data_IF_050470116272
#
_entry.id   IF_050470116272
#
_cell.length_a   1.000
_cell.length_b   1.000
_cell.length_c   1.000
_cell.angle_alpha   90.00
_cell.angle_beta   90.00
_cell.angle_gamma   90.00
#
_symmetry.space_group_name_H-M   'P 1'
#
loop_
_entity.id
_entity.type
_entity.pdbx_description
1 polymer ?
#
# COMPACT_ATOMS: atom_id res chain seq x y z
N UNK A 1 9.63 -19.60 8.77
CA UNK A 1 8.97 -18.72 7.81
C UNK A 1 7.29 -18.45 8.86
N UNK A 2 7.33 -17.30 9.66
CA UNK A 2 5.86 -17.99 10.25
C UNK A 2 4.92 -17.30 9.51
N UNK A 3 3.63 -17.81 10.57
CA UNK A 3 2.20 -18.03 9.26
C UNK A 3 1.53 -17.06 9.33
N UNK A 4 2.21 -15.85 9.97
CA UNK A 4 1.82 -14.18 9.27
C UNK A 4 2.53 -14.03 8.37
N UNK A 5 3.58 -14.38 7.74
CA UNK A 5 4.21 -14.01 6.64
C UNK A 5 3.79 -14.61 5.69
N UNK A 6 3.18 -15.94 5.69
CA UNK A 6 2.79 -16.68 4.93
C UNK A 6 1.16 -16.23 3.75
N UNK A 7 0.70 -15.68 5.29
CA UNK A 7 -0.38 -14.95 4.85
C UNK A 7 -0.81 -13.68 4.09
N UNK A 8 0.78 -13.00 4.66
CA UNK A 8 0.25 -11.54 4.10
C UNK A 8 1.03 -11.45 2.75
N UNK A 9 1.88 -12.38 2.27
CA UNK A 9 2.24 -12.82 1.24
C UNK A 9 0.95 -13.17 -0.20
N UNK A 10 0.22 -14.02 0.65
CA UNK A 10 -1.16 -14.92 -0.35
C UNK A 10 -2.34 -13.81 -0.73
N UNK A 11 -2.23 -12.87 0.98
CA UNK A 11 -3.44 -12.33 0.62
C UNK A 11 -2.63 -10.86 -0.12
N UNK A 12 -1.57 -10.62 -0.44
CA UNK A 12 -0.83 -9.90 -1.41
C UNK A 12 -1.17 -9.68 -2.93
N UNK A 13 -0.45 -11.07 -2.91
CA UNK A 13 -0.63 -11.56 -4.57
C UNK A 13 -2.04 -11.83 -4.75
N UNK A 14 -3.03 -12.25 -4.05
CA UNK A 14 -4.17 -12.71 -4.42
C UNK A 14 -5.20 -11.10 -4.83
N UNK A 15 -5.03 -9.83 -3.84
CA UNK A 15 -5.10 -8.78 -4.06
C UNK A 15 -4.68 -8.46 -5.64
N UNK A 16 -3.77 -8.06 -5.16
CA UNK A 16 -2.52 -7.85 -6.75
C UNK A 16 -3.01 -8.25 -7.91
N UNK A 17 -2.90 -9.44 -8.21
CA UNK A 17 -3.16 -10.47 -9.46
C UNK A 17 -4.61 -10.13 -9.43
N UNK A 18 -5.66 -10.67 -8.23
CA UNK A 18 -7.22 -10.32 -8.72
C UNK A 18 -7.60 -9.08 -8.79
N UNK A 19 -7.09 -8.05 -9.01
CA UNK A 19 -7.55 -6.76 -9.08
C UNK A 19 -6.70 -6.50 -10.74
N UNK A 20 -5.84 -6.99 -10.93
CA UNK A 20 -5.30 -6.77 -12.36
C UNK A 20 -6.00 -7.71 -13.35
N UNK A 21 -6.19 -9.08 -12.90
CA UNK A 21 -6.99 -9.79 -13.40
C UNK A 21 -9.01 -9.45 -13.90
N UNK A 22 -9.33 -8.89 -13.09
CA UNK A 22 -10.91 -8.48 -13.30
C UNK A 22 -11.01 -7.11 -13.77
N UNK A 23 -9.27 -6.33 -13.59
CA UNK A 23 -9.73 -4.63 -14.42
C UNK A 23 -9.21 -4.93 -15.42
N UNK A 24 -8.49 -6.00 -16.03
CA UNK A 24 -7.98 -6.45 -17.89
C UNK A 24 -9.17 -6.91 -18.24
N UNK A 25 -10.16 -6.99 -17.89
CA UNK A 25 -11.69 -7.96 -18.63
C UNK A 25 -12.38 -6.66 -18.62
N UNK A 26 -12.67 -5.66 -18.03
CA UNK A 26 -13.56 -4.45 -17.91
C UNK A 26 -14.33 -4.58 -16.37
N UNK A 27 -13.69 -5.36 -15.78
CA UNK A 27 -14.61 -5.53 -14.46
C UNK A 27 -14.07 -4.75 -13.62
N UNK A 28 -13.80 -3.23 -13.61
CA UNK A 28 -13.76 -2.75 -12.13
C UNK A 28 -14.18 -3.00 -10.91
N UNK A 29 -15.63 -3.15 -10.81
CA UNK A 29 -16.38 -3.61 -9.87
C UNK A 29 -15.84 -4.70 -8.94
N UNK A 30 -15.29 -5.52 -9.40
CA UNK A 30 -15.08 -6.76 -9.12
C UNK A 30 -13.48 -7.14 -8.79
N UNK A 31 -12.77 -6.10 -9.44
CA UNK A 31 -11.31 -5.47 -8.85
C UNK A 31 -11.49 -4.94 -7.83
N UNK A 32 -12.64 -3.64 -7.60
CA UNK A 32 -12.16 -3.12 -6.59
C UNK A 32 -12.93 -3.53 -5.07
N UNK A 33 -14.12 -4.56 -5.55
CA UNK A 33 -14.93 -5.35 -4.58
C UNK A 33 -13.58 -6.28 -4.10
N UNK A 34 -12.97 -7.18 -4.90
CA UNK A 34 -12.06 -8.21 -4.17
C UNK A 34 -10.80 -7.74 -3.49
N UNK A 35 -10.01 -6.29 -3.98
CA UNK A 35 -8.87 -5.85 -3.15
C UNK A 35 -9.71 -5.61 -2.40
N UNK A 36 -10.96 -4.82 -2.16
CA UNK A 36 -11.58 -4.19 -0.87
C UNK A 36 -11.92 -4.85 -0.14
N UNK A 37 -12.37 -6.42 -0.13
CA UNK A 37 -12.45 -7.27 0.90
C UNK A 37 -11.27 -7.89 1.37
N UNK A 38 -10.11 -7.76 0.80
CA UNK A 38 -8.80 -8.00 1.44
C UNK A 38 -7.99 -6.99 2.59
N UNK A 39 -8.10 -5.39 1.96
CA UNK A 39 -7.70 -4.74 2.93
C UNK A 39 -8.55 -4.62 3.66
N UNK A 40 -10.24 -4.81 3.95
CA UNK A 40 -10.97 -4.34 5.17
C UNK A 40 -10.72 -5.51 6.17
N UNK A 41 -10.08 -6.73 5.42
CA UNK A 41 -9.70 -7.77 6.20
C UNK A 41 -8.59 -7.18 7.44
N UNK A 42 -7.66 -6.82 6.61
CA UNK A 42 -6.60 -6.38 6.93
C UNK A 42 -6.81 -5.16 7.88
N UNK A 43 -7.97 -4.25 7.97
CA UNK A 43 -8.50 -2.95 8.39
C UNK A 43 -8.91 -3.98 10.25
N UNK A 44 -9.95 -4.46 9.29
CA UNK A 44 -10.55 -5.45 11.01
C UNK A 44 -9.33 -5.88 11.77
N UNK A 45 -8.52 -6.60 11.28
CA UNK A 45 -7.27 -7.21 12.09
C UNK A 45 -6.17 -6.61 12.97
N UNK A 46 -5.86 -5.00 12.20
CA UNK A 46 -5.04 -4.24 13.03
C UNK A 46 -5.39 -3.09 12.82
N UNK A 47 -6.61 -2.37 12.95
CA UNK A 47 -7.40 -1.65 14.37
C UNK A 47 -7.17 -0.37 13.16
N UNK A 48 -7.70 0.73 14.62
CA UNK A 48 -7.52 1.89 13.98
C UNK A 48 -6.33 2.27 13.18
N UNK A 49 -5.22 1.80 13.87
CA UNK A 49 -3.69 2.07 13.16
C UNK A 49 -3.59 1.34 11.43
N UNK A 50 -3.97 0.58 11.18
CA UNK A 50 -4.12 0.10 9.87
C UNK A 50 -5.11 0.69 8.81
N UNK A 51 -5.86 1.55 9.65
CA UNK A 51 -7.31 2.35 9.02
C UNK A 51 -6.61 3.74 8.76
N UNK A 52 -5.92 4.06 9.71
CA UNK A 52 -5.10 5.35 9.51
C UNK A 52 -3.93 5.39 8.15
N UNK A 53 -2.84 4.45 8.87
CA UNK A 53 -2.19 4.23 7.69
C UNK A 53 -2.74 3.93 6.51
N UNK A 54 -3.55 2.90 6.09
CA UNK A 54 -3.93 2.50 4.83
C UNK A 54 -4.99 3.97 4.11
N UNK A 55 -5.14 4.70 4.95
CA UNK A 55 -5.52 5.88 4.56
C UNK A 55 -4.85 6.88 3.98
N UNK A 56 -3.14 6.92 4.70
CA UNK A 56 -2.55 7.79 4.28
C UNK A 56 -1.52 7.10 2.85
N UNK A 57 -1.63 5.88 2.69
CA UNK A 57 -1.28 4.77 1.64
C UNK A 57 -1.90 5.20 0.10
N UNK A 58 -3.15 5.56 0.80
CA UNK A 58 -4.73 6.02 -0.36
C UNK A 58 -4.28 7.70 -0.93
N UNK A 59 -3.94 8.50 -0.25
CA UNK A 59 -3.63 9.91 -0.32
C UNK A 59 -2.20 9.93 -0.99
N UNK A 60 -1.54 9.26 -0.74
CA UNK A 60 0.27 9.05 -1.14
C UNK A 60 -0.09 8.21 -2.75
N UNK A 61 -0.66 7.08 -2.74
CA UNK A 61 -0.74 6.73 -3.94
C UNK A 61 -2.06 7.67 -4.65
N UNK A 62 -2.89 8.67 -4.57
CA UNK A 62 -4.02 9.02 -5.42
C UNK A 62 -2.61 10.42 -5.93
N UNK A 63 -1.74 10.90 -5.12
CA UNK A 63 -0.92 11.74 -5.93
C UNK A 63 0.56 11.48 -6.53
N UNK A 64 0.92 10.22 -6.49
CA UNK A 64 1.79 9.54 -7.25
C UNK A 64 1.50 8.86 -8.39
N UNK A 65 -0.02 8.56 -8.32
CA UNK A 65 -1.11 7.60 -9.98
C UNK A 65 -0.90 8.97 -9.76
N UNK A 66 -1.51 10.18 -10.06
CA UNK A 66 -1.69 11.47 -10.91
C UNK A 66 -0.96 11.98 -11.72
N UNK A 67 0.60 11.47 -10.55
CA UNK A 67 1.79 12.46 -11.48
C UNK A 67 2.09 10.70 -13.21
N UNK A 68 1.38 10.17 -12.16
CA UNK A 68 1.97 9.21 -13.79
C UNK A 68 1.47 9.20 -14.55
N UNK A 69 -0.43 9.80 -14.79
CA UNK A 69 -0.85 9.95 -15.26
C UNK A 69 -0.45 11.39 -16.16
N UNK A 70 -0.45 12.26 -15.26
CA UNK A 70 0.17 13.45 -16.08
C UNK A 70 1.35 13.57 -16.83
N UNK A 71 2.25 12.97 -16.44
CA UNK A 71 3.36 13.17 -17.38
C UNK A 71 3.31 11.82 -17.98
N UNK A 72 2.07 11.08 -18.59
CA UNK A 72 2.17 10.18 -19.58
C UNK A 72 3.37 8.87 -19.48
N UNK A 73 3.58 8.43 -17.91
CA UNK A 73 4.11 7.39 -18.17
C UNK A 73 3.12 5.95 -17.88
N UNK A 74 1.94 6.51 -17.42
CA UNK A 74 0.66 5.23 -17.38
C UNK A 74 -0.77 5.84 -17.99
N UNK A 75 -1.78 5.46 -18.24
CA UNK A 75 -2.62 4.89 -18.64
C UNK A 75 -3.92 4.20 -18.32
N UNK A 76 -5.17 4.09 -18.71
CA UNK A 76 -6.49 3.13 -17.86
C UNK A 76 -7.19 3.43 -19.22
N UNK A 77 -7.74 2.21 -19.85
CA UNK A 77 -8.62 1.87 -20.54
C UNK A 77 -10.01 2.55 -20.07
N UNK A 78 -11.01 2.79 -20.93
CA UNK A 78 -12.19 3.42 -20.17
C UNK A 78 -13.09 1.98 -19.34
N UNK A 79 -12.81 0.77 -20.00
CA UNK A 79 -13.23 -0.12 -18.99
C UNK A 79 -12.72 -0.85 -17.92
N UNK A 80 -11.55 0.12 -17.20
CA UNK A 80 -11.05 0.15 -16.19
C UNK A 80 -11.36 1.03 -15.07
N UNK A 81 -12.45 1.79 -15.70
CA UNK A 81 -13.34 2.83 -14.76
C UNK A 81 -14.64 2.44 -14.20
N UNK A 82 -15.35 2.39 -12.70
CA UNK A 82 -16.80 2.17 -12.38
C UNK A 82 -17.59 3.39 -12.69
N UNK A 83 -17.90 4.36 -12.77
CA UNK A 83 -18.35 5.56 -13.23
C UNK A 83 -18.06 6.64 -13.55
N UNK A 84 -16.89 7.25 -13.00
CA UNK A 84 -16.32 8.26 -12.94
C UNK A 84 -15.02 8.40 -14.09
N UNK A 85 -15.19 8.63 -15.21
CA UNK A 85 -13.56 8.70 -15.31
C UNK A 85 -13.14 10.11 -15.73
N UNK A 86 -11.57 9.72 -15.52
CA UNK A 86 -10.80 11.39 -14.98
C UNK A 86 -10.26 11.01 -13.87
N UNK A 87 -10.03 10.25 -12.86
CA UNK A 87 -9.46 9.65 -11.44
C UNK A 87 -9.15 8.37 -12.05
N UNK A 88 -7.05 8.19 -11.33
CA UNK A 88 -7.30 7.27 -11.08
C UNK A 88 -7.77 5.71 -10.69
N UNK A 89 -8.60 4.82 -11.40
CA UNK A 89 -9.18 3.34 -10.85
C UNK A 89 -9.39 3.57 -9.64
N UNK A 90 -10.29 3.21 -8.90
CA UNK A 90 -10.57 2.63 -7.33
C UNK A 90 -9.40 1.37 -7.20
N UNK A 91 -9.45 0.06 -7.57
CA UNK A 91 -8.51 -0.79 -7.38
C UNK A 91 -7.23 -0.54 -7.69
N UNK A 92 -6.72 0.35 -8.25
CA UNK A 92 -5.32 0.46 -8.33
C UNK A 92 -4.95 1.70 -6.91
N UNK A 93 -5.65 2.19 -6.34
CA UNK A 93 -5.92 3.04 -5.11
C UNK A 93 -5.67 2.20 -3.95
N UNK A 94 -6.46 0.72 -3.78
CA UNK A 94 -6.47 0.11 -3.07
C UNK A 94 -5.21 -1.24 -2.98
N UNK A 95 -4.46 -1.13 -4.06
CA UNK A 95 -3.13 -1.43 -3.98
C UNK A 95 -2.39 -0.77 -2.70
N UNK A 96 -2.53 0.41 -2.73
CA UNK A 96 -1.66 1.39 -2.00
C UNK A 96 -1.79 1.02 -0.34
N UNK A 97 -2.78 0.46 0.15
CA UNK A 97 -3.11 0.33 1.43
C UNK A 97 -2.81 -1.26 1.65
N UNK A 98 -2.97 -1.95 0.51
CA UNK A 98 -2.19 -3.54 0.69
C UNK A 98 -0.65 -3.72 0.65
N UNK A 99 -0.47 -2.84 -0.13
CA UNK A 99 1.36 -2.57 -0.26
C UNK A 99 1.29 -2.13 1.41
N UNK A 100 0.97 -1.12 1.69
CA UNK A 100 1.44 -0.50 3.14
C UNK A 100 1.35 -1.48 4.65
N UNK A 101 0.39 -2.05 4.34
CA UNK A 101 0.20 -3.84 5.29
C UNK A 101 1.56 -4.62 5.20
N UNK A 102 1.86 -5.03 4.07
CA UNK A 102 3.28 -6.07 4.00
C UNK A 102 4.37 -5.20 4.67
N UNK A 103 4.51 -4.09 5.04
CA UNK A 103 5.48 -3.89 5.59
C UNK A 103 5.11 -3.56 7.05
N UNK A 104 4.30 -4.46 7.74
CA UNK A 104 4.48 -4.32 8.86
C UNK A 104 5.41 -5.60 9.69
N UNK A 105 5.62 -5.35 11.30
CA UNK A 105 6.14 -6.10 11.69
C UNK A 105 5.48 -7.75 11.54
N UNK A 106 6.02 -8.56 11.22
CA UNK A 106 6.07 -9.72 10.93
C UNK A 106 5.24 -9.88 10.04
N UNK A 107 4.81 -9.30 8.99
CA UNK A 107 4.71 -9.43 7.80
C UNK A 107 5.49 -9.39 6.49
N UNK A 108 5.32 -9.65 5.27
CA UNK A 108 6.41 -10.81 4.32
C UNK A 108 7.50 -9.25 4.11
N UNK A 109 7.24 -8.35 3.88
CA UNK A 109 8.08 -6.84 3.51
C UNK A 109 8.81 -6.21 5.07
N UNK A 110 8.23 -6.92 5.94
CA UNK A 110 8.69 -6.17 7.34
C UNK A 110 10.18 -6.18 7.59
N UNK A 111 10.85 -7.23 7.11
CA UNK A 111 12.26 -7.27 6.97
C UNK A 111 12.79 -6.48 6.66
N UNK A 112 12.55 -5.51 5.62
CA UNK A 112 13.18 -4.58 4.96
C UNK A 112 13.19 -3.71 5.74
N UNK A 113 12.92 -3.36 7.07
CA UNK A 113 12.84 -1.75 7.83
C UNK A 113 14.40 -1.74 7.89
N UNK A 114 14.73 -0.40 8.16
CA UNK A 114 16.50 0.25 8.62
C UNK A 114 16.93 -0.24 7.53
N UNK A 115 16.60 -1.07 6.18
CA UNK A 115 17.54 -1.36 4.94
C UNK A 115 17.27 -0.52 4.11
N UNK A 116 17.81 0.82 4.04
CA UNK A 116 16.75 1.44 3.10
C UNK A 116 17.33 1.46 1.72
N UNK A 117 18.75 1.71 1.42
CA UNK A 117 18.93 0.78 0.08
C UNK A 117 18.52 -0.13 -0.68
N UNK A 118 18.33 -1.36 0.46
CA UNK A 118 17.38 -2.68 -0.27
C UNK A 118 16.38 -2.24 -0.36
N UNK A 119 15.25 -1.31 0.46
CA UNK A 119 14.07 -0.67 -0.23
C UNK A 119 14.35 0.40 -1.10
N UNK A 120 15.28 0.85 -1.51
CA UNK A 120 14.90 1.71 -2.64
C UNK A 120 15.42 0.80 -4.30
N UNK A 121 16.24 -0.28 -4.16
CA UNK A 121 16.39 -0.90 -4.95
C UNK A 121 15.30 -1.74 -5.24
N UNK A 122 14.67 -2.80 -4.33
CA UNK A 122 13.35 -3.53 -4.32
C UNK A 122 12.55 -2.61 -4.88
N UNK A 123 11.92 -1.45 -4.36
CA UNK A 123 11.05 -0.60 -5.09
C UNK A 123 11.39 -0.30 -6.22
N UNK A 124 12.71 0.15 -6.55
CA UNK A 124 12.70 0.59 -8.09
C UNK A 124 12.38 -0.82 -9.10
N UNK A 125 12.97 -1.42 -9.32
CA UNK A 125 12.62 -3.33 -9.87
C UNK A 125 11.35 -3.67 -10.09
N UNK A 126 10.96 -3.88 -8.32
CA UNK A 126 9.74 -4.56 -7.87
C UNK A 126 8.49 -3.75 -8.70
N UNK A 127 8.33 -2.34 -8.39
CA UNK A 127 7.77 -1.46 -9.07
C UNK A 127 7.37 -1.16 -10.48
N UNK A 128 8.70 -1.05 -11.02
CA UNK A 128 8.66 -0.88 -12.51
C UNK A 128 8.12 -2.51 -13.29
N UNK A 129 8.99 -3.63 -12.90
CA UNK A 129 8.12 -5.08 -12.69
C UNK A 129 6.80 -5.03 -12.67
N UNK A 130 5.95 -4.19 -11.77
CA UNK A 130 4.73 -4.79 -11.33
C UNK A 130 3.86 -4.03 -12.29
N UNK A 131 4.10 -2.79 -12.80
CA UNK A 131 3.29 -2.16 -14.07
C UNK A 131 3.63 -2.77 -15.07
N UNK A 132 4.86 -3.32 -15.50
CA UNK A 132 5.04 -3.84 -16.62
C UNK A 132 4.13 -5.10 -16.78
N UNK A 133 4.00 -5.71 -15.45
CA UNK A 133 3.17 -7.01 -15.32
C UNK A 133 1.24 -6.28 -16.09
N UNK A 134 1.39 -5.23 -14.97
CA UNK A 134 -0.47 -4.69 -15.13
C UNK A 134 -0.41 -4.02 -16.51
N UNK A 135 0.42 -4.08 -17.76
CA UNK A 135 0.76 -4.11 -19.10
C UNK A 135 -0.01 -4.84 -19.86
N UNK A 136 1.09 -6.21 -19.41
CA UNK A 136 0.91 -7.50 -20.09
C UNK A 136 -0.62 -8.12 -19.69
N UNK A 137 -0.86 -7.83 -18.98
CA UNK A 137 -2.12 -8.16 -18.60
C UNK A 137 -3.50 -7.58 -19.24
N UNK A 138 -2.87 -6.45 -19.52
CA UNK A 138 -4.52 -5.04 -20.01
C UNK A 138 -4.66 -4.58 -19.18
N UNK A 139 -4.59 -3.75 -17.84
CA UNK A 139 -5.42 -3.60 -17.02
C UNK A 139 -4.67 -2.38 -16.85
N UNK A 140 -3.56 -1.42 -17.49
CA UNK A 140 -3.07 -0.28 -17.75
C UNK A 140 -2.75 -0.58 -18.93
N UNK A 141 -2.23 0.97 -19.53
CA UNK A 141 -1.17 1.06 -20.75
C UNK A 141 0.07 2.02 -20.83
N UNK A 142 0.93 1.84 -21.28
CA UNK A 142 2.13 2.65 -21.22
C UNK A 142 1.47 3.51 -22.58
N UNK A 143 1.48 4.49 -22.65
CA UNK A 143 0.64 5.69 -23.66
C UNK A 143 2.21 6.68 -24.34
N UNK A 144 3.30 6.36 -23.36
CA UNK A 144 4.83 6.68 -23.87
C UNK A 144 5.56 5.38 -24.16
N UNK A 145 6.92 5.38 -24.36
CA UNK A 145 7.74 4.43 -24.54
C UNK A 145 7.74 3.63 -23.55
N UNK A 146 8.22 1.97 -23.81
CA UNK A 146 7.79 1.37 -22.56
C UNK A 146 9.03 1.22 -21.45
N UNK A 147 10.10 1.94 -22.23
CA UNK A 147 11.10 2.04 -21.33
C UNK A 147 11.12 3.16 -20.39
N UNK A 148 10.62 4.42 -21.19
CA UNK A 148 10.29 5.39 -20.62
C UNK A 148 9.49 5.38 -18.96
N UNK A 149 8.59 4.59 -19.08
CA UNK A 149 7.11 4.44 -18.38
C UNK A 149 8.06 3.67 -16.88
N UNK A 150 8.86 2.59 -17.24
CA UNK A 150 8.91 1.38 -16.29
C UNK A 150 10.16 1.88 -15.55
N UNK A 151 11.14 3.04 -16.28
CA UNK A 151 12.12 3.32 -15.47
C UNK A 151 11.70 4.71 -14.75
N UNK A 152 10.60 5.12 -15.41
CA UNK A 152 10.14 6.54 -14.45
C UNK A 152 9.44 6.07 -13.53
N UNK A 153 8.69 5.08 -13.69
CA UNK A 153 7.78 4.17 -12.52
C UNK A 153 8.84 3.73 -11.43
N UNK A 154 10.08 3.19 -11.72
CA UNK A 154 11.15 2.87 -11.37
C UNK A 154 11.91 3.30 -9.99
N UNK A 155 12.25 4.43 -10.99
CA UNK A 155 12.52 5.69 -10.06
C UNK A 155 11.92 6.32 -8.94
N UNK A 156 10.63 6.55 -8.84
CA UNK A 156 9.32 7.20 -8.33
C UNK A 156 9.22 6.18 -7.17
N UNK A 157 9.00 5.06 -7.46
CA UNK A 157 8.78 3.27 -6.56
C UNK A 157 10.16 3.66 -5.67
N UNK A 158 11.65 3.57 -5.49
CA UNK A 158 12.93 4.07 -5.25
C UNK A 158 12.61 4.76 -4.19
N UNK A 159 11.83 5.61 -4.04
CA UNK A 159 11.34 6.83 -3.40
C UNK A 159 10.44 6.44 -2.44
N UNK A 160 9.13 6.14 -2.88
CA UNK A 160 7.93 5.78 -2.62
C UNK A 160 8.25 4.75 -1.30
N UNK A 161 9.32 3.95 -2.10
CA UNK A 161 8.85 2.55 -1.33
C UNK A 161 9.37 2.99 0.18
N UNK A 162 11.48 3.60 0.13
CA UNK A 162 11.58 3.51 1.75
C UNK A 162 11.01 4.70 2.80
N UNK A 163 10.09 5.79 1.77
CA UNK A 163 9.66 6.63 2.77
C UNK A 163 8.23 5.94 3.58
N UNK A 164 7.49 5.12 2.79
CA UNK A 164 6.51 4.44 3.14
C UNK A 164 6.90 3.42 4.48
N UNK A 165 7.90 2.64 4.23
CA UNK A 165 8.75 2.21 5.48
C UNK A 165 8.77 3.00 6.58
N UNK A 166 9.53 4.56 6.40
CA UNK A 166 9.51 5.25 7.45
C UNK A 166 8.40 5.70 7.71
N UNK A 167 7.20 6.07 7.50
CA UNK A 167 5.89 6.89 8.01
C UNK A 167 5.89 5.51 8.79
N UNK A 168 5.70 4.11 8.23
CA UNK A 168 4.72 3.26 8.97
C UNK A 168 5.67 3.10 10.31
N UNK A 169 7.13 3.53 10.14
CA UNK A 169 7.99 3.53 11.19
C UNK A 169 7.50 4.38 12.75
N UNK A 170 7.28 5.59 11.81
CA UNK A 170 7.04 6.63 12.58
C UNK A 170 5.87 6.39 13.63
N UNK A 171 4.73 6.16 12.57
CA UNK A 171 3.23 5.76 13.56
C UNK A 171 3.57 4.77 14.64
N UNK A 172 4.08 3.39 14.27
CA UNK A 172 4.17 2.58 15.52
C UNK A 172 4.97 2.98 16.75
N UNK A 173 6.14 3.81 16.36
CA UNK A 173 6.93 4.66 17.77
C UNK A 173 6.04 5.44 18.42
N UNK A 174 5.44 6.19 17.74
CA UNK A 174 4.59 7.33 18.31
C UNK A 174 2.97 6.85 18.97
N UNK A 175 2.64 5.22 18.51
CA UNK A 175 1.80 4.86 19.41
C UNK A 175 2.44 4.18 20.34
N UNK A 176 3.32 3.29 20.44
CA UNK A 176 4.19 2.94 21.38
C UNK A 176 4.04 3.78 22.85
N UNK A 177 4.88 5.09 22.62
CA UNK A 177 5.06 5.85 23.25
C UNK A 177 3.27 6.93 23.97
N UNK A 178 2.57 6.53 22.97
CA UNK A 178 1.25 7.47 23.69
C UNK A 178 0.95 5.95 25.03
N UNK A 179 0.90 4.96 24.19
CA UNK A 179 0.25 4.15 25.25
C UNK A 179 1.40 3.92 26.19
N UNK A 180 2.40 3.94 26.64
CA UNK A 180 3.74 3.65 27.68
C UNK A 180 2.74 5.09 28.65
N UNK A 181 2.65 6.31 27.43
CA UNK A 181 2.20 7.69 28.77
C UNK A 181 0.85 7.53 29.47
N UNK A 182 -0.10 7.32 28.61
CA UNK A 182 -1.33 6.91 29.73
C UNK A 182 -1.30 5.91 30.78
N UNK A 183 -0.23 4.60 30.88
CA UNK A 183 -0.26 3.50 31.76
C UNK A 183 0.48 4.48 32.56
N UNK A 184 1.46 4.76 32.72
CA UNK A 184 1.84 6.05 33.60
C UNK A 184 1.19 6.50 34.61
N UNK A 185 0.09 7.84 33.33
CA UNK A 185 -0.51 8.24 34.48
C UNK A 185 -1.91 7.56 35.05
N UNK A 186 -2.06 6.49 34.79
CA UNK A 186 -2.84 5.31 35.27
C UNK A 186 -2.58 5.39 36.79
N UNK A 187 -1.43 4.51 37.29
CA UNK A 187 -0.45 3.88 37.87
C UNK A 187 -0.32 4.92 39.10
N UNK A 188 0.27 5.93 38.37
CA UNK A 188 0.01 7.79 39.45
C UNK A 188 -1.42 7.61 40.07
N UNK A 189 -2.01 7.85 39.51
CA UNK A 189 -3.49 8.08 40.35
C UNK A 189 -3.92 7.05 41.03
N UNK A 190 -3.95 5.91 41.10
CA UNK A 190 -4.10 4.82 41.65
C UNK A 190 -3.26 4.54 42.96
N UNK A 191 -1.85 4.95 42.66
CA UNK A 191 -0.86 5.14 43.76
C UNK A 191 -1.91 6.79 44.70
N UNK A 192 -2.10 7.27 44.20
CA UNK A 192 -2.49 8.49 45.07
C UNK A 192 -3.73 8.89 45.67
N UNK A 193 -5.02 7.82 45.01
CA UNK A 193 -5.95 7.02 45.68
C UNK A 193 -5.93 6.42 46.98
N UNK A 194 -4.68 5.76 47.37
CA UNK A 194 -5.00 4.83 48.64
C UNK A 194 -4.36 5.41 49.40
N UNK A 195 -4.04 6.84 49.30
CA UNK A 195 -3.43 7.65 50.77
C UNK A 195 -4.59 8.50 51.46
N UNK A 196 -5.43 8.24 50.86
CA UNK A 196 -6.80 9.11 51.84
C UNK A 196 -7.44 8.03 53.03
#
# INVERSE_FOLDING_TARGET
MTISVLRSLVLYYMGWFGAIVFASRGEPELATAMIGVVVLFGFLKGGLMEVYLGTLAIMLGLAVENIFLTIGATSYPESSYLSWSGFVPFWMLLLWPLFMRTLALGECLGWIRGKWVIAALLGGVGGGLAYLGGTKFGALEFPSSQMYSVVTIGLAWAVVFPLTIKFRMFFEASLFNTGKSAMNDSTKNLDSGDTE
#
